data_IF_220756224125
#
_entry.id   IF_220756224125
#
_cell.length_a   1.000
_cell.length_b   1.000
_cell.length_c   1.000
_cell.angle_alpha   90.00
_cell.angle_beta   90.00
_cell.angle_gamma   90.00
#
_symmetry.space_group_name_H-M   'P 1'
#
loop_
_entity.id
_entity.type
_entity.pdbx_description
1 polymer ?
#
# COMPACT_ATOMS: atom_id res chain seq x y z
N UNK A 1 5.94 -52.68 12.80
CA UNK A 1 5.93 -51.54 11.95
C UNK A 1 4.43 -51.37 12.71
N UNK A 2 4.97 -49.76 13.83
CA UNK A 2 4.19 -48.69 13.74
C UNK A 2 4.55 -47.19 13.65
N UNK A 3 3.51 -46.75 12.60
CA UNK A 3 3.99 -45.39 12.23
C UNK A 3 3.49 -44.12 13.37
N UNK A 4 4.64 -43.32 13.88
CA UNK A 4 3.92 -42.86 14.96
C UNK A 4 3.28 -41.78 13.86
N UNK A 5 2.33 -40.95 14.64
CA UNK A 5 1.43 -40.22 13.88
C UNK A 5 2.19 -39.03 13.61
N UNK A 6 1.81 -38.54 12.44
CA UNK A 6 2.33 -37.41 11.59
C UNK A 6 1.98 -36.08 12.45
N UNK A 7 2.40 -35.60 13.00
CA UNK A 7 2.26 -34.15 13.77
C UNK A 7 1.96 -33.28 12.94
N UNK A 8 1.08 -32.58 13.13
CA UNK A 8 1.34 -31.04 12.27
C UNK A 8 2.26 -30.55 12.28
N UNK A 9 3.03 -30.10 11.06
CA UNK A 9 4.13 -29.17 11.87
C UNK A 9 3.74 -27.91 11.70
N UNK A 10 4.01 -27.67 12.98
CA UNK A 10 3.68 -26.01 13.27
C UNK A 10 4.30 -25.07 12.06
N UNK A 11 3.30 -24.17 11.72
CA UNK A 11 3.43 -23.23 10.55
C UNK A 11 4.84 -22.34 10.36
N UNK A 12 5.87 -22.25 9.23
CA UNK A 12 7.03 -21.67 9.42
C UNK A 12 6.81 -19.84 9.44
N UNK A 13 7.87 -19.33 10.77
CA UNK A 13 7.76 -18.04 10.49
C UNK A 13 7.10 -17.31 9.46
N UNK A 14 7.60 -17.92 8.64
CA UNK A 14 7.28 -17.25 7.05
C UNK A 14 5.48 -17.37 6.40
N UNK A 15 5.08 -18.51 6.77
CA UNK A 15 3.66 -19.03 6.69
C UNK A 15 2.40 -17.79 7.70
N UNK A 16 3.75 -17.88 8.99
CA UNK A 16 2.78 -16.81 9.99
C UNK A 16 3.05 -15.34 9.53
N UNK A 17 3.61 -14.93 8.68
CA UNK A 17 3.89 -13.70 8.51
C UNK A 17 3.17 -13.17 6.94
N UNK A 18 2.48 -14.17 6.56
CA UNK A 18 1.87 -13.94 5.06
C UNK A 18 0.92 -13.30 5.12
N UNK A 19 -0.26 -13.68 6.42
CA UNK A 19 -1.70 -13.29 6.68
C UNK A 19 -1.10 -11.29 7.27
N UNK A 20 -0.17 -10.98 8.14
CA UNK A 20 -0.09 -9.90 8.64
C UNK A 20 0.60 -8.97 6.94
N UNK A 21 1.45 -9.59 6.28
CA UNK A 21 1.81 -8.93 5.00
C UNK A 21 0.37 -7.99 4.24
N UNK A 22 -0.20 -9.44 3.77
CA UNK A 22 -1.67 -9.15 3.52
C UNK A 22 -2.57 -7.91 3.44
N UNK A 23 -2.51 -8.24 5.18
CA UNK A 23 -3.47 -7.07 5.46
C UNK A 23 -2.73 -5.40 5.88
N UNK A 24 -1.34 -5.49 5.44
CA UNK A 24 -0.97 -4.28 5.41
C UNK A 24 -1.13 -3.78 3.89
N UNK A 25 -0.58 -4.87 2.70
CA UNK A 25 -0.76 -4.32 1.56
C UNK A 25 -2.00 -3.69 1.38
N UNK A 26 -3.18 -4.84 1.52
CA UNK A 26 -4.65 -3.47 1.23
C UNK A 26 -5.17 -2.51 2.41
N UNK A 27 -4.61 -2.15 3.19
CA UNK A 27 -4.67 -1.33 4.29
C UNK A 27 -3.74 0.09 2.92
N UNK A 28 -2.58 -0.62 2.62
CA UNK A 28 -2.26 0.72 1.77
C UNK A 28 -3.07 0.97 0.28
N UNK A 29 -3.03 -0.17 -0.07
CA UNK A 29 -3.99 0.01 -1.52
C UNK A 29 -5.44 0.73 -1.03
N UNK A 30 -5.76 0.80 -0.03
CA UNK A 30 -7.22 1.55 -0.02
C UNK A 30 -6.90 3.45 0.68
N UNK A 31 -5.78 3.20 1.83
CA UNK A 31 -5.27 4.89 1.32
C UNK A 31 -4.70 5.19 -0.01
N UNK A 32 -3.73 4.71 -0.60
CA UNK A 32 -3.67 5.49 -2.17
C UNK A 32 -4.64 5.53 -2.79
N UNK A 33 -5.68 4.61 -3.10
CA UNK A 33 -6.82 4.54 -3.65
C UNK A 33 -7.52 6.01 -3.29
N UNK A 34 -7.99 5.53 -2.16
CA UNK A 34 -8.54 7.02 -1.75
C UNK A 34 -8.08 8.42 -1.78
N UNK A 35 -7.19 8.69 -1.61
CA UNK A 35 -6.43 9.50 -2.01
C UNK A 35 -6.08 9.85 -3.81
N UNK A 36 -6.17 8.69 -4.46
CA UNK A 36 -5.93 9.11 -5.67
C UNK A 36 -7.64 9.40 -6.25
N UNK A 37 -8.79 8.80 -6.20
CA UNK A 37 -9.82 9.05 -6.13
C UNK A 37 -10.04 10.52 -6.07
N UNK A 38 -9.45 11.16 -4.63
CA UNK A 38 -10.30 12.79 -4.48
C UNK A 38 -9.08 13.35 -4.66
N UNK A 39 -7.52 13.24 -5.00
CA UNK A 39 -7.10 14.68 -4.78
C UNK A 39 -6.27 14.26 -6.30
N UNK A 40 -6.60 13.32 -7.31
CA UNK A 40 -5.59 13.25 -8.45
C UNK A 40 -5.83 14.69 -9.04
N UNK A 41 -4.79 14.63 -10.22
CA UNK A 41 -4.33 16.10 -10.72
C UNK A 41 -4.30 17.42 -10.01
N UNK A 42 -4.24 17.52 -8.60
CA UNK A 42 -4.03 18.16 -7.55
C UNK A 42 -2.29 18.45 -7.40
N UNK A 43 -1.55 19.39 -6.84
CA UNK A 43 -0.55 19.74 -6.36
C UNK A 43 -0.20 18.80 -5.32
N UNK A 44 1.26 18.19 -5.98
CA UNK A 44 2.10 17.51 -5.26
C UNK A 44 2.05 17.48 -3.42
N UNK A 45 2.19 18.63 -3.56
CA UNK A 45 2.13 19.08 -1.95
C UNK A 45 0.97 18.62 -1.44
N UNK A 46 -0.45 18.84 -2.07
CA UNK A 46 -1.85 18.69 -1.32
C UNK A 46 -2.07 16.86 -1.48
N UNK A 47 -1.27 16.18 -2.25
CA UNK A 47 -1.67 14.54 -2.65
C UNK A 47 -0.56 14.29 -1.59
N UNK A 48 0.34 14.78 -1.40
CA UNK A 48 1.50 14.13 0.05
C UNK A 48 1.04 14.44 0.76
N UNK A 49 -0.08 15.77 1.13
CA UNK A 49 -0.15 15.49 2.75
C UNK A 49 -1.35 14.35 2.82
N UNK A 50 -2.31 14.84 1.91
CA UNK A 50 -3.31 14.25 1.77
C UNK A 50 -3.23 11.84 2.20
N UNK A 51 -2.42 11.80 1.32
CA UNK A 51 -1.42 10.33 1.23
C UNK A 51 -1.32 10.14 2.53
N UNK A 52 -0.15 10.69 3.19
CA UNK A 52 0.15 10.53 4.53
C UNK A 52 -0.85 10.55 5.33
N UNK A 53 -2.24 11.56 5.76
CA UNK A 53 -3.32 11.42 6.34
C UNK A 53 -3.83 10.10 6.36
N UNK A 54 -4.22 9.71 4.96
CA UNK A 54 -4.88 8.36 4.50
C UNK A 54 -3.97 6.97 5.43
N UNK A 55 -2.93 7.04 5.13
CA UNK A 55 -1.51 6.06 5.66
C UNK A 55 -1.95 5.96 7.16
N UNK A 56 -1.69 7.29 8.06
CA UNK A 56 -2.11 7.41 9.50
C UNK A 56 -3.36 6.85 9.67
N UNK A 57 -4.40 7.13 8.88
CA UNK A 57 -5.68 6.69 8.99
C UNK A 57 -6.16 5.12 9.08
N UNK A 58 -5.10 4.64 8.44
CA UNK A 58 -5.11 2.86 8.07
C UNK A 58 -4.35 2.78 8.82
N UNK A 59 -3.19 3.05 9.46
CA UNK A 59 -2.24 2.62 10.42
C UNK A 59 -1.16 2.01 9.85
N UNK A 60 -1.01 2.27 8.40
CA UNK A 60 0.47 1.65 7.80
C UNK A 60 1.65 2.55 8.15
N UNK A 61 1.36 4.00 7.95
CA UNK A 61 2.21 4.95 7.84
C UNK A 61 3.90 4.67 8.32
N UNK A 62 3.67 3.75 9.52
CA UNK A 62 5.27 2.92 9.67
C UNK A 62 5.62 2.26 9.41
N UNK A 63 5.20 1.10 7.99
CA UNK A 63 5.38 0.12 7.47
C UNK A 63 5.62 0.78 5.75
N UNK A 64 5.52 2.23 5.18
CA UNK A 64 5.94 2.80 4.21
C UNK A 64 7.21 4.04 4.31
N UNK A 65 8.46 3.19 3.73
CA UNK A 65 9.28 4.07 3.84
C UNK A 65 9.19 5.26 3.37
N UNK A 66 9.90 7.04 3.48
CA UNK A 66 9.68 7.99 3.29
C UNK A 66 9.42 8.57 1.61
N UNK A 67 10.45 7.90 0.83
CA UNK A 67 10.77 7.44 -0.37
C UNK A 67 9.59 7.20 -0.90
N UNK A 68 9.03 5.84 -0.63
CA UNK A 68 7.57 5.47 -1.43
C UNK A 68 6.41 6.32 -1.43
N UNK A 69 6.12 7.12 -0.18
CA UNK A 69 5.30 8.04 -0.21
C UNK A 69 5.54 8.97 -1.41
N UNK A 70 6.31 9.67 -1.63
CA UNK A 70 6.98 11.05 -2.19
C UNK A 70 6.74 10.69 -3.49
N UNK A 71 7.13 8.74 -4.00
CA UNK A 71 6.86 8.47 -5.54
C UNK A 71 5.29 8.23 -5.65
N UNK A 72 4.50 8.20 -4.37
CA UNK A 72 3.13 7.23 -5.13
C UNK A 72 2.85 9.41 -4.92
N UNK A 73 2.94 10.18 -4.51
CA UNK A 73 2.62 11.42 -4.31
C UNK A 73 2.81 12.10 -6.07
N UNK A 74 3.87 12.13 -6.21
CA UNK A 74 4.29 12.16 -7.63
C UNK A 74 3.37 11.74 -8.73
N UNK A 75 3.03 10.35 -8.71
CA UNK A 75 2.49 9.43 -9.28
C UNK A 75 1.00 10.47 -9.57
N UNK A 76 0.40 10.52 -8.45
CA UNK A 76 -1.06 10.59 -7.87
C UNK A 76 -1.22 12.29 -8.63
N UNK A 77 -0.48 13.13 -8.51
CA UNK A 77 0.00 14.55 -8.80
C UNK A 77 -0.26 14.48 -10.65
N UNK A 78 0.65 13.93 -10.81
CA UNK A 78 1.11 14.01 -12.03
C UNK A 78 -0.07 13.24 -13.71
N UNK A 79 -0.95 12.54 -12.37
CA UNK A 79 -2.15 12.04 -13.61
C UNK A 79 -3.15 12.87 -14.06
N UNK A 80 -2.66 14.32 -14.21
CA UNK A 80 -3.58 15.25 -14.73
C UNK A 80 -2.89 15.90 -15.98
N UNK A 81 -1.86 14.76 -16.60
CA UNK A 81 -0.94 15.16 -17.34
C UNK A 81 -0.73 14.31 -18.47
N UNK A 82 -1.69 13.14 -19.07
CA UNK A 82 -1.61 12.94 -20.23
C UNK A 82 -3.26 12.24 -21.15
N UNK A 83 -3.32 13.49 -21.37
CA UNK A 83 -4.84 13.60 -22.13
C UNK A 83 -4.61 14.53 -22.98
N UNK A 84 -3.46 14.17 -24.13
CA UNK A 84 -3.25 14.93 -25.33
C UNK A 84 -2.38 14.43 -26.32
N UNK A 85 -2.56 13.74 -27.54
CA UNK A 85 -3.82 13.39 -28.39
C UNK A 85 -3.51 12.62 -29.27
N UNK A 86 -4.21 12.28 -30.05
CA UNK A 86 -4.54 11.78 -31.44
C UNK A 86 -3.93 12.25 -32.34
N UNK A 87 -2.98 11.74 -33.69
CA UNK A 87 -3.20 11.77 -35.04
C UNK A 87 -2.52 10.26 -35.08
#
# INVERSE_FOLDING_TARGET
MASEPSEPSEPSAYEKAVPVVAANLAKLERAVGRTRASHAGQSYAEVHRALIEALVQEGVRHVVPSQVVEEWARRVSGTGGTGDGAD
#
